data_IF_837627391287
#
_entry.id   IF_837627391287
#
_cell.length_a   1.000
_cell.length_b   1.000
_cell.length_c   1.000
_cell.angle_alpha   90.00
_cell.angle_beta   90.00
_cell.angle_gamma   90.00
#
_symmetry.space_group_name_H-M   'P 1'
#
loop_
_entity.id
_entity.type
_entity.pdbx_description
1 polymer ?
#
# COMPACT_ATOMS: atom_id res chain seq x y z
N UNK A 1 -14.53 -20.41 -9.54
CA UNK A 1 -13.99 -20.90 -8.64
C UNK A 1 -12.86 -20.48 -7.79
N UNK A 2 -11.52 -20.64 -8.36
CA UNK A 2 -10.26 -19.92 -7.72
C UNK A 2 -10.44 -18.52 -7.48
N UNK A 3 -10.72 -17.69 -8.29
CA UNK A 3 -10.87 -16.33 -7.47
C UNK A 3 -11.78 -15.97 -6.47
N UNK A 4 -12.73 -16.49 -6.51
CA UNK A 4 -13.60 -16.41 -5.29
C UNK A 4 -12.58 -16.76 -3.69
N UNK A 5 -11.82 -17.86 -3.87
CA UNK A 5 -10.98 -18.29 -2.92
C UNK A 5 -10.20 -16.77 -2.65
N UNK A 6 -9.28 -16.64 -3.86
CA UNK A 6 -8.48 -15.04 -3.46
C UNK A 6 -9.07 -13.94 -2.75
N UNK A 7 -10.61 -13.57 -3.31
CA UNK A 7 -11.82 -12.57 -2.05
C UNK A 7 -11.79 -13.64 -1.16
N UNK A 8 -12.02 -14.40 -1.08
CA UNK A 8 -12.55 -14.82 0.38
C UNK A 8 -11.00 -15.13 1.66
N UNK A 9 -9.92 -15.44 1.15
CA UNK A 9 -8.75 -15.26 1.46
C UNK A 9 -8.24 -13.68 2.06
N UNK A 10 -8.64 -12.47 1.01
CA UNK A 10 -8.02 -11.11 1.59
C UNK A 10 -9.31 -10.97 2.01
N UNK A 11 -10.62 -10.83 2.07
CA UNK A 11 -11.91 -10.60 3.73
C UNK A 11 -10.92 -10.68 4.25
N UNK A 12 -11.03 -12.31 4.98
CA UNK A 12 -10.30 -12.52 5.78
C UNK A 12 -9.17 -12.09 6.86
N UNK A 13 -8.16 -11.57 5.82
CA UNK A 13 -7.08 -11.05 6.05
C UNK A 13 -7.12 -9.99 6.42
N UNK A 14 -7.90 -9.07 5.91
CA UNK A 14 -8.76 -7.91 5.99
C UNK A 14 -9.40 -7.56 7.78
N UNK A 15 -10.24 -8.51 7.82
CA UNK A 15 -10.76 -8.47 8.82
C UNK A 15 -9.35 -9.11 9.86
N UNK A 16 -8.54 -9.51 10.10
CA UNK A 16 -7.81 -10.05 10.81
C UNK A 16 -6.76 -9.10 10.97
N UNK A 17 -6.17 -8.67 10.40
CA UNK A 17 -5.32 -7.31 10.34
C UNK A 17 -5.90 -6.16 11.05
N UNK A 18 -7.16 -5.30 10.79
CA UNK A 18 -8.16 -4.68 11.10
C UNK A 18 -8.67 -4.80 13.00
N UNK A 19 -9.07 -6.37 12.86
CA UNK A 19 -10.51 -6.38 14.01
C UNK A 19 -10.14 -6.85 14.74
N UNK A 20 -9.53 -8.33 13.97
CA UNK A 20 -9.44 -9.85 14.89
C UNK A 20 -7.98 -10.35 15.52
N UNK A 21 -7.07 -9.55 14.80
CA UNK A 21 -5.75 -10.12 15.54
C UNK A 21 -4.52 -8.83 14.89
N UNK A 22 -5.12 -7.56 15.39
CA UNK A 22 -4.10 -6.45 14.71
C UNK A 22 -2.70 -6.36 15.57
N UNK A 23 -2.28 -7.03 16.60
CA UNK A 23 -0.53 -7.76 16.89
C UNK A 23 -0.21 -8.77 16.14
N UNK A 24 -1.19 -9.64 15.09
CA UNK A 24 -0.33 -9.98 14.53
C UNK A 24 -0.10 -9.80 13.21
N UNK A 25 -0.21 -8.64 12.84
CA UNK A 25 -0.45 -7.86 11.09
C UNK A 25 0.65 -8.58 10.54
N UNK A 26 2.17 -8.67 11.33
CA UNK A 26 3.36 -9.23 9.70
C UNK A 26 2.98 -10.57 9.77
N UNK A 27 2.80 -10.99 10.59
CA UNK A 27 2.29 -12.57 10.43
C UNK A 27 1.44 -12.90 9.56
N UNK A 28 -0.02 -12.22 9.94
CA UNK A 28 -1.00 -12.72 9.01
C UNK A 28 -0.54 -12.01 7.87
N UNK A 29 0.02 -11.37 7.27
CA UNK A 29 0.01 -10.71 5.94
C UNK A 29 0.89 -11.42 5.23
N UNK A 30 2.32 -12.58 5.94
CA UNK A 30 3.00 -12.93 5.27
C UNK A 30 2.15 -14.24 4.54
N UNK A 31 1.25 -15.08 5.53
CA UNK A 31 1.08 -16.16 5.79
C UNK A 31 -0.08 -16.04 4.73
N UNK A 32 -0.95 -15.17 4.52
CA UNK A 32 -2.01 -14.16 3.33
C UNK A 32 -1.17 -14.44 2.26
N UNK A 33 -0.57 -13.74 2.03
CA UNK A 33 1.01 -13.80 0.31
C UNK A 33 1.25 -14.85 0.25
N UNK A 34 1.56 -15.80 1.12
CA UNK A 34 1.89 -17.44 0.65
C UNK A 34 0.89 -18.15 0.10
N UNK A 35 -0.49 -18.10 0.72
CA UNK A 35 -1.43 -18.80 0.50
C UNK A 35 -2.15 -18.04 -0.87
N UNK A 36 -1.90 -16.69 -1.54
CA UNK A 36 -2.40 -16.28 -2.26
C UNK A 36 -1.35 -16.64 -3.49
N UNK A 37 -0.09 -16.74 -3.35
CA UNK A 37 0.84 -17.50 -4.38
C UNK A 37 0.60 -19.05 -4.35
N UNK A 38 0.14 -19.78 -3.28
CA UNK A 38 -0.17 -21.21 -4.10
C UNK A 38 -1.60 -21.18 -4.38
N UNK A 39 -2.31 -20.04 -4.03
CA UNK A 39 -3.40 -20.20 -5.24
C UNK A 39 -3.50 -20.03 -6.63
N UNK A 40 -2.13 -18.88 -6.86
CA UNK A 40 -2.22 -18.50 -8.16
C UNK A 40 -1.03 -19.85 -9.04
N UNK A 41 -0.23 -20.40 -7.96
CA UNK A 41 -0.04 -21.76 -8.53
C UNK A 41 -1.31 -22.75 -8.71
N UNK A 42 -2.19 -22.84 -8.32
CA UNK A 42 -2.82 -23.95 -8.11
C UNK A 42 -3.46 -23.10 -9.49
N UNK A 43 -4.36 -22.04 -9.76
CA UNK A 43 -4.26 -21.39 -11.39
C UNK A 43 -3.94 -21.32 -12.30
N UNK A 44 -2.60 -22.13 -12.16
CA UNK A 44 -1.69 -22.44 -13.17
C UNK A 44 -1.08 -21.30 -13.50
N UNK A 45 -0.46 -20.12 -12.61
CA UNK A 45 0.13 -19.08 -12.86
C UNK A 45 1.82 -19.36 -12.94
N UNK A 46 2.62 -18.76 -13.76
CA UNK A 46 3.79 -18.44 -13.75
C UNK A 46 4.35 -17.74 -12.80
N UNK A 47 6.09 -17.73 -12.43
CA UNK A 47 6.32 -16.51 -11.81
C UNK A 47 6.65 -15.29 -12.66
N UNK A 48 6.42 -15.67 -14.11
CA UNK A 48 7.10 -15.07 -15.32
C UNK A 48 4.59 -13.79 -15.02
N UNK A 49 4.07 -14.64 -15.10
CA UNK A 49 2.62 -14.01 -15.10
C UNK A 49 2.80 -13.03 -13.96
N UNK A 50 3.59 -13.81 -12.78
CA UNK A 50 3.88 -12.43 -11.37
C UNK A 50 4.04 -11.50 -11.38
N UNK A 51 5.15 -11.69 -12.33
CA UNK A 51 5.98 -10.68 -13.12
C UNK A 51 7.76 -10.97 -11.08
N UNK A 52 7.77 -11.74 -10.91
CA UNK A 52 9.10 -12.31 -10.05
C UNK A 52 10.08 -13.69 -10.84
N UNK A 53 10.11 -13.60 -11.93
CA UNK A 53 11.11 -14.28 -12.94
C UNK A 53 12.15 -13.43 -13.04
N UNK A 54 13.13 -13.72 -13.19
CA UNK A 54 14.79 -13.32 -12.69
C UNK A 54 14.94 -11.86 -13.60
N UNK A 55 14.28 -12.14 -15.13
CA UNK A 55 14.52 -10.76 -16.08
C UNK A 55 13.78 -9.65 -15.47
N UNK A 56 12.21 -10.06 -15.30
CA UNK A 56 11.57 -9.06 -14.05
C UNK A 56 12.02 -8.13 -13.03
N UNK A 57 13.04 -9.30 -12.25
CA UNK A 57 13.43 -8.54 -11.02
C UNK A 57 14.73 -7.63 -11.49
N UNK A 58 15.22 -8.06 -12.39
CA UNK A 58 16.56 -7.71 -12.68
C UNK A 58 16.23 -5.95 -13.56
N UNK A 59 15.04 -6.31 -13.88
CA UNK A 59 14.70 -4.61 -14.64
C UNK A 59 14.03 -3.97 -13.70
N UNK A 60 13.66 -4.59 -12.29
CA UNK A 60 12.56 -3.68 -11.28
C UNK A 60 13.97 -2.99 -10.45
N UNK A 61 14.94 -3.73 -10.59
CA UNK A 61 15.81 -3.40 -9.23
C UNK A 61 16.22 -2.05 -10.63
N UNK A 62 16.26 -2.00 -11.31
CA UNK A 62 17.53 -0.79 -11.85
C UNK A 62 16.15 0.64 -11.80
N UNK A 63 15.15 0.26 -12.26
CA UNK A 63 13.87 1.16 -11.85
C UNK A 63 13.52 1.40 -10.69
N UNK A 64 13.63 0.66 -9.75
CA UNK A 64 13.58 0.53 -8.34
C UNK A 64 14.27 2.16 -7.55
N UNK A 65 15.51 1.99 -7.95
CA UNK A 65 16.23 3.09 -7.51
C UNK A 65 15.64 4.96 -7.85
N UNK A 66 15.27 4.88 -9.43
CA UNK A 66 14.89 6.18 -9.80
C UNK A 66 13.71 6.19 -9.18
N UNK A 67 12.60 5.41 -8.90
CA UNK A 67 11.11 5.85 -8.29
C UNK A 67 11.49 6.03 -7.03
N UNK A 68 12.19 5.39 -5.97
CA UNK A 68 12.26 5.74 -4.73
C UNK A 68 13.04 6.96 -4.73
N UNK A 69 13.99 7.21 -5.52
CA UNK A 69 14.74 8.83 -5.38
C UNK A 69 13.61 9.83 -5.92
N UNK A 70 12.59 9.45 -6.72
CA UNK A 70 11.81 10.27 -7.44
C UNK A 70 10.56 10.77 -6.20
N UNK A 71 10.37 9.34 -5.57
CA UNK A 71 9.25 9.80 -4.81
C UNK A 71 9.72 10.49 -3.36
N UNK A 72 11.12 10.33 -3.07
CA UNK A 72 11.52 11.35 -1.92
C UNK A 72 11.58 12.52 -2.40
N UNK A 73 11.86 13.02 -3.68
CA UNK A 73 11.98 14.73 -3.84
C UNK A 73 10.65 15.17 -4.21
N UNK A 74 9.61 14.30 -4.33
CA UNK A 74 8.23 14.83 -4.78
C UNK A 74 7.77 14.95 -3.25
N UNK A 75 7.86 14.15 -2.17
CA UNK A 75 7.49 14.32 -0.90
C UNK A 75 8.76 15.31 -0.21
N UNK A 76 9.74 15.72 -0.16
CA UNK A 76 10.30 16.91 -0.08
C UNK A 76 10.00 18.31 -0.35
N UNK A 77 9.24 18.05 -1.65
CA UNK A 77 9.05 19.04 -2.30
C UNK A 77 7.47 19.70 -1.73
N UNK A 78 6.82 18.73 -1.36
CA UNK A 78 5.63 18.61 -1.09
C UNK A 78 5.66 18.84 0.26
N UNK A 79 6.50 18.83 1.45
CA UNK A 79 7.47 19.83 2.63
C UNK A 79 7.40 21.06 2.79
N UNK A 80 8.17 21.11 1.54
CA UNK A 80 8.75 22.53 1.46
C UNK A 80 7.40 23.50 1.13
N UNK A 81 6.30 23.44 0.43
CA UNK A 81 5.30 23.95 0.16
C UNK A 81 4.15 23.88 1.53
N UNK A 82 4.00 25.70 1.82
CA UNK A 82 3.66 25.15 3.14
C UNK A 82 1.91 24.65 3.64
N UNK A 83 0.99 24.66 2.40
CA UNK A 83 -0.28 24.64 1.94
C UNK A 83 -0.42 22.89 1.85
N UNK A 84 0.71 22.46 1.92
CA UNK A 84 0.98 20.84 2.02
C UNK A 84 1.94 20.21 3.19
N UNK A 85 1.79 21.01 4.21
CA UNK A 85 2.58 20.55 5.57
C UNK A 85 1.46 19.95 6.63
N UNK A 86 0.50 20.66 6.66
CA UNK A 86 -0.59 19.34 7.38
C UNK A 86 -0.38 18.41 7.05
N UNK A 87 -0.10 17.91 5.78
CA UNK A 87 -0.51 16.82 5.10
C UNK A 87 0.37 15.65 6.23
N UNK A 88 1.61 15.97 6.34
CA UNK A 88 2.87 15.23 6.86
C UNK A 88 2.68 15.10 8.74
N UNK A 89 1.63 15.89 8.80
CA UNK A 89 1.23 15.81 10.60
C UNK A 89 0.69 14.30 11.27
N UNK A 90 1.10 13.32 10.54
CA UNK A 90 0.79 12.03 10.92
C UNK A 90 0.96 11.77 11.97
N UNK A 91 0.35 11.97 13.45
CA UNK A 91 -0.36 11.56 14.44
C UNK A 91 0.37 9.82 14.61
N UNK A 92 0.04 9.06 13.91
CA UNK A 92 0.81 7.59 13.78
C UNK A 92 2.27 7.89 13.73
N UNK A 93 2.66 8.97 13.54
CA UNK A 93 4.65 8.49 14.29
C UNK A 93 4.84 9.39 15.42
N UNK A 94 3.47 9.76 15.99
CA UNK A 94 3.86 10.54 16.69
C UNK A 94 4.38 10.25 18.09
N UNK A 95 5.65 10.75 18.96
CA UNK A 95 6.24 9.62 19.86
C UNK A 95 6.80 8.09 19.96
N UNK A 96 7.10 7.95 18.41
CA UNK A 96 8.04 7.02 18.33
C UNK A 96 9.35 7.16 18.75
N UNK A 97 9.92 6.25 19.25
CA UNK A 97 11.44 5.97 19.44
C UNK A 97 12.19 5.95 17.57
N UNK A 98 13.44 6.25 17.91
CA UNK A 98 13.76 5.89 16.45
C UNK A 98 13.97 4.22 16.14
N UNK A 99 14.52 3.30 16.91
CA UNK A 99 14.29 1.79 17.00
C UNK A 99 12.55 1.40 16.54
N UNK A 100 11.36 2.10 17.07
CA UNK A 100 10.24 1.81 16.18
C UNK A 100 9.94 2.10 15.14
N UNK A 101 10.07 3.54 14.91
CA UNK A 101 10.16 4.15 13.05
C UNK A 101 11.18 2.79 12.18
N UNK A 102 12.09 2.78 12.62
CA UNK A 102 13.09 1.76 11.74
C UNK A 102 12.22 0.60 11.83
N UNK A 103 12.19 -0.14 12.68
CA UNK A 103 10.75 -1.52 12.40
C UNK A 103 9.42 -1.19 11.67
N UNK A 104 8.87 0.31 11.60
CA UNK A 104 7.84 0.14 10.77
C UNK A 104 8.08 0.45 9.46
N UNK A 105 9.40 1.41 9.23
CA UNK A 105 9.96 1.35 7.99
C UNK A 105 10.37 0.23 7.08
N UNK A 106 11.14 -0.17 7.97
CA UNK A 106 12.08 -1.58 7.60
C UNK A 106 11.60 -2.65 7.79
N UNK A 107 10.55 -2.90 8.54
CA UNK A 107 10.21 -4.16 8.60
C UNK A 107 8.34 -4.64 8.44
N UNK A 108 8.01 -3.60 8.68
CA UNK A 108 6.29 -3.33 8.91
C UNK A 108 5.61 -3.36 8.17
N UNK A 109 6.47 -2.06 7.35
CA UNK A 109 5.41 -1.48 5.79
C UNK A 109 6.23 -2.66 4.43
N UNK A 110 7.51 -2.91 4.54
CA UNK A 110 8.03 -4.04 3.31
C UNK A 110 7.14 -5.03 3.58
N UNK A 111 7.19 -5.81 4.36
CA UNK A 111 7.13 -6.99 4.72
C UNK A 111 5.44 -7.31 5.10
N UNK A 112 4.89 -6.61 6.01
CA UNK A 112 3.58 -6.20 6.48
C UNK A 112 2.18 -5.34 5.88
N UNK A 113 2.96 -4.65 4.73
CA UNK A 113 2.13 -4.00 3.49
C UNK A 113 2.75 -4.25 2.05
N UNK A 114 3.67 -4.01 1.86
CA UNK A 114 3.94 -3.72 0.33
C UNK A 114 4.16 -5.35 -0.35
N UNK A 115 4.39 -6.43 0.82
CA UNK A 115 4.53 -8.09 0.12
C UNK A 115 3.39 -8.22 0.16
N UNK A 116 2.39 -8.50 1.16
CA UNK A 116 0.77 -8.23 0.94
C UNK A 116 0.20 -7.81 -0.52
N UNK A 117 0.16 -6.71 -0.32
CA UNK A 117 -1.07 -5.99 -1.35
C UNK A 117 -0.28 -5.76 -2.57
N UNK A 118 1.13 -5.46 -2.75
CA UNK A 118 1.42 -5.58 -4.48
C UNK A 118 1.83 -7.43 -4.48
N UNK A 119 1.43 -8.58 -3.96
CA UNK A 119 1.48 -10.24 -4.26
C UNK A 119 -0.03 -9.76 -4.63
N UNK A 120 -1.09 -9.71 -3.89
CA UNK A 120 -2.44 -9.70 -4.10
C UNK A 120 -3.07 -8.82 -5.20
N UNK A 121 -3.08 -8.32 -5.33
CA UNK A 121 -3.53 -7.06 -6.19
C UNK A 121 -2.72 -6.81 -7.47
N UNK A 122 -1.77 -6.35 -7.40
CA UNK A 122 -0.61 -6.64 -8.56
C UNK A 122 0.15 -7.70 -9.12
N UNK A 123 0.54 -8.65 -8.17
CA UNK A 123 0.93 -10.14 -9.09
C UNK A 123 -0.18 -10.86 -8.95
N UNK A 124 -1.20 -11.77 -8.19
CA UNK A 124 -2.24 -12.31 -8.23
C UNK A 124 -3.33 -12.41 -8.98
N UNK A 125 -4.42 -11.40 -8.32
CA UNK A 125 -6.09 -10.96 -8.67
C UNK A 125 -5.18 -9.88 -10.58
N UNK A 126 -4.81 -9.68 -10.35
CA UNK A 126 -4.34 -8.66 -11.96
C UNK A 126 -3.57 -9.87 -13.07
N UNK A 127 -3.01 -10.74 -12.44
CA UNK A 127 -2.47 -11.61 -13.88
C UNK A 127 -4.02 -12.62 -13.97
N UNK A 128 -4.68 -12.99 -12.82
CA UNK A 128 -5.49 -13.64 -13.44
C UNK A 128 -6.41 -13.11 -13.99
N UNK A 129 -7.26 -11.94 -13.60
CA UNK A 129 -7.98 -11.31 -14.62
C UNK A 129 -7.62 -10.85 -15.89
N UNK A 130 -6.11 -10.47 -15.97
CA UNK A 130 -5.74 -10.10 -17.13
C UNK A 130 -5.80 -11.57 -18.76
N UNK A 131 -5.35 -12.66 -17.88
CA UNK A 131 -5.34 -14.10 -18.48
C UNK A 131 -6.91 -14.05 -19.27
N UNK A 132 -7.98 -13.64 -18.65
CA UNK A 132 -9.00 -13.99 -18.71
C UNK A 132 -10.38 -13.22 -19.67
N UNK A 133 -9.58 -11.80 -19.27
CA UNK A 133 -10.61 -10.58 -19.55
C UNK A 133 -9.47 -9.27 -20.29
N UNK A 134 -8.00 -9.69 -20.33
CA UNK A 134 -7.57 -8.59 -20.75
C UNK A 134 -6.73 -7.67 -19.68
N UNK A 135 -6.03 -6.43 -20.13
CA UNK A 135 -5.52 -5.81 -19.33
C UNK A 135 -6.54 -4.83 -18.77
N UNK A 136 -7.32 -3.79 -19.36
CA UNK A 136 -7.76 -3.29 -19.12
C UNK A 136 -8.83 -3.40 -17.60
N UNK A 137 -9.46 -4.58 -17.76
CA UNK A 137 -10.45 -5.34 -16.95
C UNK A 137 -9.54 -5.50 -15.42
N UNK A 138 -8.17 -6.02 -15.48
CA UNK A 138 -6.69 -6.42 -14.66
C UNK A 138 -6.55 -5.49 -14.01
N UNK A 139 -6.52 -3.96 -14.64
CA UNK A 139 -6.04 -2.82 -13.97
C UNK A 139 -7.43 -2.58 -13.42
N UNK A 140 -8.69 -2.28 -13.86
CA UNK A 140 -9.78 -1.76 -12.82
C UNK A 140 -10.27 -2.81 -12.49
N UNK A 141 -10.58 -4.01 -12.20
CA UNK A 141 -10.48 -4.66 -10.76
C UNK A 141 -9.42 -4.83 -9.68
N UNK A 142 -8.22 -5.41 -10.15
CA UNK A 142 -7.44 -4.26 -9.25
C UNK A 142 -7.02 -3.24 -8.10
N UNK A 143 -7.26 -2.16 -9.17
CA UNK A 143 -7.85 -0.98 -8.43
C UNK A 143 -8.58 -0.59 -7.80
N UNK A 144 -9.71 -1.09 -7.92
CA UNK A 144 -11.41 -0.75 -7.31
C UNK A 144 -11.07 -1.80 -6.21
N UNK A 145 -10.60 -3.08 -6.04
CA UNK A 145 -9.99 -4.41 -5.25
C UNK A 145 -9.66 -3.52 -3.97
N UNK A 146 -8.50 -2.88 -4.20
CA UNK A 146 -7.47 -2.27 -3.90
C UNK A 146 -7.88 -0.82 -3.38
N UNK A 147 -8.90 -0.18 -3.70
CA UNK A 147 -9.73 0.88 -2.99
C UNK A 147 -10.47 0.58 -1.83
N UNK A 148 -11.16 -0.86 -2.19
CA UNK A 148 -12.43 -1.25 -1.37
C UNK A 148 -11.42 -2.09 0.04
N UNK A 149 -10.20 -2.08 -0.22
CA UNK A 149 -9.03 -3.03 1.03
C UNK A 149 -8.88 -2.15 1.95
N UNK A 150 -8.84 -0.58 1.63
CA UNK A 150 -8.35 0.32 2.61
C UNK A 150 -9.55 1.05 3.24
N UNK A 151 -10.93 0.37 2.90
CA UNK A 151 -11.69 0.98 3.92
C UNK A 151 -11.77 0.99 5.66
N UNK A 152 -11.70 -0.43 5.88
CA UNK A 152 -11.52 -0.71 7.86
C UNK A 152 -10.01 0.02 7.61
N UNK A 153 -8.85 0.06 7.15
CA UNK A 153 -7.62 0.66 7.61
C UNK A 153 -7.98 2.56 7.49
N UNK A 154 -9.37 3.19 6.61
CA UNK A 154 -9.00 4.50 6.82
C UNK A 154 -10.05 5.15 8.11
N UNK A 155 -10.75 3.98 9.11
CA UNK A 155 -11.83 4.61 9.73
C UNK A 155 -11.10 5.61 10.97
N UNK A 156 -9.65 5.63 10.91
CA UNK A 156 -8.92 6.12 11.57
C UNK A 156 -8.35 7.30 11.27
N UNK A 157 -8.52 7.85 10.09
CA UNK A 157 -7.69 8.65 9.30
C UNK A 157 -7.50 10.16 9.29
N UNK A 158 -8.94 10.67 9.98
CA UNK A 158 -8.96 12.00 10.36
C UNK A 158 -8.41 12.35 11.68
N UNK A 159 -8.66 11.15 12.61
CA UNK A 159 -8.14 11.50 13.42
C UNK A 159 -6.28 11.21 13.83
N UNK A 160 -6.13 10.60 12.53
CA UNK A 160 -4.39 10.51 12.95
C UNK A 160 -4.02 11.87 12.01
N UNK A 161 -4.57 12.74 10.74
CA UNK A 161 -3.90 13.24 10.14
C UNK A 161 -5.25 14.68 9.98
N UNK A 162 -4.58 15.88 10.41
CA UNK A 162 -5.26 16.93 10.30
C UNK A 162 -6.09 17.63 8.57
N UNK A 163 -5.19 17.09 7.92
CA UNK A 163 -5.62 17.56 6.38
C UNK A 163 -6.89 16.37 5.95
N UNK A 164 -6.47 15.45 6.65
CA UNK A 164 -7.81 14.60 6.14
C UNK A 164 -8.92 15.04 7.28
N UNK A 165 -8.97 15.49 8.59
CA UNK A 165 -9.70 15.82 9.10
C UNK A 165 -10.79 17.44 8.91
N UNK A 166 -10.34 17.75 7.52
CA UNK A 166 -10.90 19.09 7.08
C UNK A 166 -12.41 18.25 6.05
N UNK A 167 -12.68 16.73 5.96
CA UNK A 167 -13.13 16.20 5.30
C UNK A 167 -13.74 15.47 6.03
N UNK A 168 -14.16 15.70 8.13
CA UNK A 168 -14.84 14.90 8.76
C UNK A 168 -16.19 16.56 8.93
N UNK A 169 -17.01 16.32 8.64
CA UNK A 169 -18.31 17.04 8.61
C UNK A 169 -19.60 16.86 9.58
N UNK A 170 -19.16 15.99 10.85
CA UNK A 170 -20.23 15.71 11.99
C UNK A 170 -20.39 14.31 12.57
N UNK A 171 -21.68 13.98 12.85
CA UNK A 171 -21.95 12.97 13.40
C UNK A 171 -21.50 11.40 12.68
N UNK A 172 -21.52 11.46 11.12
CA UNK A 172 -20.99 10.75 10.11
C UNK A 172 -19.89 10.76 9.84
N UNK A 173 -18.77 11.28 10.92
CA UNK A 173 -17.40 11.79 10.34
C UNK A 173 -16.79 11.24 9.17
N UNK A 174 -16.51 9.75 9.56
CA UNK A 174 -15.89 8.92 8.76
C UNK A 174 -15.82 8.30 7.59
N UNK A 175 -17.20 9.03 7.02
CA UNK A 175 -17.50 8.50 5.71
C UNK A 175 -16.71 8.81 4.62
N UNK A 176 -17.03 10.54 4.37
CA UNK A 176 -15.86 10.96 3.69
C UNK A 176 -14.70 11.05 3.72
N UNK A 177 -14.20 10.80 4.93
CA UNK A 177 -12.32 10.59 4.51
C UNK A 177 -12.19 9.34 3.75
N UNK A 178 -13.03 8.10 4.45
CA UNK A 178 -13.16 6.96 4.07
C UNK A 178 -13.43 6.87 2.47
N UNK A 179 -14.07 7.53 2.00
CA UNK A 179 -15.09 7.00 1.04
C UNK A 179 -13.28 8.13 -0.54
N UNK A 180 -12.81 9.29 0.15
CA UNK A 180 -11.87 9.99 -0.38
C UNK A 180 -10.68 8.99 -0.75
N UNK A 181 -10.14 8.48 0.98
CA UNK A 181 -9.41 7.29 0.95
C UNK A 181 -8.84 6.47 -0.25
N UNK A 182 -10.48 5.86 -0.28
CA UNK A 182 -10.81 4.61 -1.20
C UNK A 182 -10.85 5.01 -2.59
N UNK A 183 -10.95 5.90 -2.58
CA UNK A 183 -10.75 6.99 -3.95
C UNK A 183 -9.00 7.26 -4.90
N UNK A 184 -8.57 7.97 -3.22
CA UNK A 184 -7.29 7.81 -3.99
C UNK A 184 -6.18 6.50 -3.96
N UNK A 185 -6.79 5.88 -3.28
CA UNK A 185 -5.94 4.16 -3.26
C UNK A 185 -6.33 3.36 -4.34
N UNK A 186 -7.79 3.89 -4.71
CA UNK A 186 -7.93 3.07 -6.23
C UNK A 186 -6.95 3.73 -7.58
N UNK A 187 -7.16 5.40 -7.68
CA UNK A 187 -6.14 5.94 -8.64
C UNK A 187 -4.74 5.64 -8.31
N UNK A 188 -4.15 5.05 -7.13
CA UNK A 188 -3.14 4.89 -7.07
C UNK A 188 -2.73 3.16 -7.53
N UNK A 189 -3.74 2.56 -7.52
CA UNK A 189 -3.86 0.91 -7.80
C UNK A 189 -3.78 0.56 -9.34
N UNK A 190 -4.36 2.09 -9.99
CA UNK A 190 -4.12 2.34 -11.65
C UNK A 190 -2.46 2.70 -11.70
N UNK A 191 -2.32 3.72 -10.96
CA UNK A 191 -0.69 3.81 -11.05
C UNK A 191 0.56 2.64 -11.19
N UNK A 192 -0.31 1.62 -10.26
CA UNK A 192 0.73 0.63 -9.89
C UNK A 192 -0.02 -0.51 -10.81
N UNK A 193 -0.47 -0.61 -11.30
CA UNK A 193 -0.98 -1.95 -12.10
C UNK A 193 -0.15 -1.20 -13.60
N UNK A 194 -0.38 0.07 -13.98
CA UNK A 194 0.52 0.74 -15.16
C UNK A 194 2.03 0.42 -14.95
N UNK A 195 2.98 0.85 -13.95
CA UNK A 195 4.11 0.51 -13.22
C UNK A 195 3.94 -1.36 -14.06
N UNK A 196 3.22 -2.16 -13.25
CA UNK A 196 3.75 -3.72 -13.34
C UNK A 196 3.50 -4.16 -14.89
N UNK A 197 2.20 -3.17 -15.63
CA UNK A 197 2.14 -3.64 -16.88
C UNK A 197 3.36 -3.45 -17.88
N UNK A 198 3.83 -2.11 -17.80
CA UNK A 198 5.19 -1.84 -18.63
C UNK A 198 6.33 -2.43 -17.78
N UNK A 199 6.39 -2.44 -16.83
CA UNK A 199 7.87 -2.92 -16.36
C UNK A 199 7.70 -4.59 -16.27
N UNK A 200 6.66 -5.11 -16.53
CA UNK A 200 6.45 -6.41 -16.37
C UNK A 200 7.06 -7.07 -15.14
N UNK A 201 7.21 -6.39 -13.82
CA UNK A 201 8.28 -6.78 -12.29
C UNK A 201 6.98 -6.10 -11.74
N UNK A 202 7.03 -7.22 -10.43
CA UNK A 202 6.48 -6.63 -9.03
C UNK A 202 6.93 -5.74 -8.49
N UNK A 203 8.24 -5.76 -8.44
CA UNK A 203 9.29 -4.74 -7.94
C UNK A 203 9.20 -3.60 -8.05
N UNK A 204 8.84 -3.26 -9.12
CA UNK A 204 8.80 -1.72 -9.47
C UNK A 204 7.17 -0.99 -8.82
N UNK A 205 5.96 -1.50 -8.58
CA UNK A 205 4.77 -1.15 -8.02
C UNK A 205 5.11 -1.34 -6.63
N UNK A 206 6.14 -2.04 -5.48
CA UNK A 206 6.39 -2.91 -4.50
C UNK A 206 7.64 -0.86 -4.31
N UNK A 207 8.56 -0.84 -4.69
CA UNK A 207 9.62 -0.20 -4.55
C UNK A 207 8.61 1.35 -4.54
N UNK A 208 7.61 1.22 -5.65
CA UNK A 208 7.15 2.83 -4.86
C UNK A 208 6.43 3.26 -4.36
N UNK A 209 5.74 1.76 -3.77
CA UNK A 209 4.36 1.52 -2.91
C UNK A 209 5.16 1.98 -1.54
N UNK A 210 6.38 1.36 -1.16
CA UNK A 210 7.11 0.97 -0.01
C UNK A 210 8.06 2.51 0.42
N UNK A 211 8.50 3.27 -1.24
CA UNK A 211 9.26 4.45 -1.00
C UNK A 211 7.95 5.47 -0.52
N UNK A 212 7.02 5.75 -1.00
CA UNK A 212 5.58 6.45 -0.46
C UNK A 212 5.46 6.09 0.87
N UNK A 213 5.06 4.64 1.40
CA UNK A 213 4.84 4.86 3.22
C UNK A 213 5.98 4.93 3.77
N UNK A 214 7.26 4.42 3.25
CA UNK A 214 8.42 4.73 4.09
C UNK A 214 8.98 5.97 4.19
N UNK A 215 8.68 6.50 3.53
CA UNK A 215 9.62 8.03 3.29
C UNK A 215 8.02 8.94 4.45
N UNK A 216 6.55 8.79 3.85
CA UNK A 216 5.85 8.86 4.74
C UNK A 216 6.16 9.09 6.54
N UNK A 217 6.00 7.97 6.42
CA UNK A 217 6.31 7.93 7.83
C UNK A 217 7.38 8.64 8.57
N UNK A 218 8.42 8.19 7.96
CA UNK A 218 10.37 9.14 8.38
C UNK A 218 9.51 10.56 8.24
N UNK A 219 9.09 11.34 7.17
CA UNK A 219 8.48 12.65 7.36
C UNK A 219 8.17 13.26 8.19
N UNK A 220 6.50 12.31 8.74
CA UNK A 220 5.74 12.29 9.84
C UNK A 220 6.58 12.41 11.49
N UNK A 221 7.61 11.29 11.27
CA UNK A 221 8.07 11.57 12.45
C UNK A 221 8.79 12.31 12.49
N UNK A 222 9.87 13.34 11.47
CA UNK A 222 11.06 14.18 11.57
C UNK A 222 10.27 15.64 12.19
N UNK A 223 8.95 15.53 11.18
CA UNK A 223 7.84 17.08 11.58
C UNK A 223 7.72 16.92 12.82
N UNK A 224 7.04 16.02 13.64
CA UNK A 224 6.68 15.92 14.77
C UNK A 224 7.80 15.98 16.04
N UNK A 225 8.73 15.06 15.82
CA UNK A 225 9.97 15.70 16.75
C UNK A 225 10.44 16.57 16.84
N UNK A 226 10.41 17.67 15.24
CA UNK A 226 10.90 19.14 15.55
C UNK A 226 9.85 19.70 16.46
N UNK A 227 8.67 19.53 16.32
CA UNK A 227 7.58 20.41 16.97
C UNK A 227 7.98 20.05 18.42
N UNK A 228 8.09 18.57 18.42
CA UNK A 228 8.39 18.41 20.16
C UNK A 228 9.61 19.02 21.40
N UNK A 229 10.47 19.51 19.69
CA UNK A 229 12.05 20.22 20.65
C UNK A 229 11.61 21.96 20.93
N UNK A 230 10.86 22.21 20.17
CA UNK A 230 10.02 23.68 20.02
C UNK A 230 9.37 23.89 20.76
N UNK A 231 8.62 23.37 21.65
CA UNK A 231 7.56 23.32 22.63
C UNK A 231 8.28 23.64 24.16
#
# INVERSE_FOLDING_TARGET
MRMSCVIAVLVGANLLNNWLAPGAYVLTCVVTAAALLLIARWDGLTRADLGLDTVALRRGLRWAWVLVGAVLAVLLAGLALPVTREAFEDQRAAGLTLGQLLWRVLVRVPVGTVLLEEVAFRGVLWAMVRRRRGTGWATAVSSVLFGLWHVLPSRGLSRANPAAAVLDTGPAGNVLPVAAAVVATTAAGIVLCELRRRSGSLLVPAALHWAVNGFGYALAWAVLDQGARTD
#
